data_IF_324457017415
#
_entry.id   IF_324457017415
#
_cell.length_a   1.000
_cell.length_b   1.000
_cell.length_c   1.000
_cell.angle_alpha   90.00
_cell.angle_beta   90.00
_cell.angle_gamma   90.00
#
_symmetry.space_group_name_H-M   'P 1'
#
loop_
_entity.id
_entity.type
_entity.pdbx_description
1 polymer ?
#
# COMPACT_ATOMS: atom_id res chain seq x y z
N UNK A 1 5.47 8.01 0.92
CA UNK A 1 4.13 7.88 1.32
C UNK A 1 4.20 9.14 2.64
N UNK A 2 3.14 9.55 3.22
CA UNK A 2 3.33 10.32 4.01
C UNK A 2 2.50 10.38 4.87
N UNK A 3 1.41 10.06 4.55
CA UNK A 3 0.89 9.66 5.85
C UNK A 3 -0.16 8.52 5.64
N UNK A 4 -0.66 7.53 6.78
CA UNK A 4 -1.58 5.92 5.95
C UNK A 4 -2.50 5.90 7.90
N UNK A 5 -3.70 5.71 7.44
CA UNK A 5 -4.71 6.14 8.56
C UNK A 5 -5.57 5.16 8.38
N UNK A 6 -6.24 4.83 9.32
CA UNK A 6 -7.39 4.11 9.34
C UNK A 6 -8.48 4.27 9.83
N UNK A 7 -9.63 4.65 9.41
CA UNK A 7 -10.94 5.39 9.96
C UNK A 7 -11.84 4.10 11.13
N UNK A 8 -11.84 4.01 12.05
CA UNK A 8 -13.04 2.96 12.44
C UNK A 8 -13.59 3.56 13.67
N UNK A 9 -15.23 3.86 13.58
CA UNK A 9 -15.89 4.40 14.70
C UNK A 9 -15.96 5.78 14.72
N UNK A 10 -15.48 6.23 13.96
CA UNK A 10 -14.90 7.88 13.90
C UNK A 10 -13.11 8.25 14.49
N UNK A 11 -13.16 6.99 14.83
CA UNK A 11 -11.13 7.26 15.20
C UNK A 11 -10.65 6.55 14.49
N UNK A 12 -9.71 7.69 13.89
CA UNK A 12 -8.51 7.47 12.96
C UNK A 12 -7.47 7.11 13.92
N UNK A 13 -6.40 6.22 13.05
CA UNK A 13 -5.26 5.54 13.83
C UNK A 13 -4.03 5.11 12.93
N UNK A 14 -3.03 5.36 12.98
CA UNK A 14 -2.52 4.86 11.93
C UNK A 14 -2.10 3.45 11.16
N UNK A 15 -2.27 3.48 10.03
CA UNK A 15 -2.53 2.15 9.40
C UNK A 15 -1.23 0.79 9.26
N UNK A 16 0.01 1.83 9.24
CA UNK A 16 1.29 1.15 9.35
C UNK A 16 2.25 1.65 10.31
N UNK A 17 1.49 1.65 11.24
CA UNK A 17 2.83 2.40 12.47
C UNK A 17 2.77 4.36 12.73
N UNK A 18 3.33 4.47 13.92
CA UNK A 18 3.41 6.07 13.77
C UNK A 18 4.17 7.01 13.02
N UNK A 19 5.28 5.83 12.41
CA UNK A 19 6.04 6.49 11.18
C UNK A 19 5.78 5.64 9.84
N UNK A 20 4.77 5.77 9.46
CA UNK A 20 4.43 5.26 8.00
C UNK A 20 5.64 4.96 6.48
N UNK A 21 6.40 4.80 6.18
CA UNK A 21 7.05 4.83 4.99
C UNK A 21 6.89 3.57 3.96
N UNK A 22 6.94 4.37 2.59
CA UNK A 22 6.41 3.81 1.03
C UNK A 22 6.35 3.96 0.08
N UNK A 23 6.65 3.19 -0.45
CA UNK A 23 6.76 4.00 -2.34
C UNK A 23 5.57 3.55 -2.76
N UNK A 24 4.56 4.27 -4.21
CA UNK A 24 3.88 3.65 -4.90
C UNK A 24 4.59 4.30 -6.11
N UNK A 25 4.17 3.59 -7.27
CA UNK A 25 5.05 4.00 -8.27
C UNK A 25 4.10 3.48 -9.50
N UNK A 26 3.88 4.21 -10.61
CA UNK A 26 2.95 3.60 -11.93
C UNK A 26 3.43 3.97 -12.72
N UNK A 27 4.05 3.33 -13.88
CA UNK A 27 4.63 3.50 -15.29
C UNK A 27 3.94 3.21 -16.27
N UNK A 28 4.67 4.12 -17.34
CA UNK A 28 3.39 4.66 -18.38
C UNK A 28 3.31 3.22 -18.97
N UNK A 29 3.88 1.89 -19.60
CA UNK A 29 3.52 0.84 -19.77
C UNK A 29 2.56 0.01 -18.69
N UNK A 30 1.61 0.60 -18.30
CA UNK A 30 0.40 0.47 -17.40
C UNK A 30 0.90 -0.72 -16.15
N UNK A 31 1.98 -1.03 -15.26
CA UNK A 31 2.37 -1.35 -14.39
C UNK A 31 2.79 -0.39 -13.41
N UNK A 32 2.26 -1.00 -12.07
CA UNK A 32 2.76 -0.33 -10.46
C UNK A 32 3.24 -1.22 -9.78
N UNK A 33 3.92 -0.43 -8.93
CA UNK A 33 4.68 -1.37 -7.88
C UNK A 33 4.14 -0.44 -6.38
N UNK A 34 4.07 -1.48 -5.44
CA UNK A 34 3.91 -0.72 -4.02
C UNK A 34 3.91 -1.45 -3.05
N UNK A 35 5.09 -0.64 -1.71
CA UNK A 35 5.71 -0.97 -0.83
C UNK A 35 5.70 -0.56 0.14
N UNK A 36 4.98 -0.85 1.29
CA UNK A 36 4.61 0.13 2.50
C UNK A 36 4.84 -0.52 3.70
N UNK A 37 5.43 0.29 4.44
CA UNK A 37 6.45 -0.74 5.68
C UNK A 37 5.85 0.72 7.18
N UNK A 38 5.96 -0.63 8.13
CA UNK A 38 6.04 0.26 9.45
C UNK A 38 7.74 0.30 9.81
N UNK A 39 8.11 1.45 9.71
CA UNK A 39 9.75 2.20 9.76
C UNK A 39 9.70 1.53 11.18
N UNK A 40 9.18 1.32 12.36
CA UNK A 40 9.30 1.08 13.33
C UNK A 40 9.38 -0.76 13.91
N UNK A 41 8.97 -1.72 12.95
CA UNK A 41 9.64 -2.75 13.31
C UNK A 41 11.24 -3.38 13.15
N UNK A 42 11.41 -3.96 14.41
CA UNK A 42 13.07 -4.32 14.06
C UNK A 42 13.46 -4.74 13.53
N UNK A 43 14.87 -4.94 13.21
CA UNK A 43 15.60 -5.39 12.33
C UNK A 43 15.41 -7.17 12.75
N UNK A 44 15.70 -8.20 12.23
CA UNK A 44 15.86 -9.08 12.84
C UNK A 44 17.24 -9.42 13.21
N UNK A 45 17.54 -10.46 14.62
CA UNK A 45 18.90 -10.80 14.89
C UNK A 45 19.65 -11.56 14.26
N UNK A 46 19.20 -12.18 13.07
CA UNK A 46 19.92 -13.21 11.60
C UNK A 46 19.80 -12.16 10.11
N UNK A 47 21.33 -12.68 10.05
CA UNK A 47 21.18 -11.55 8.75
C UNK A 47 20.68 -12.46 7.98
N UNK A 48 20.46 -13.40 8.06
CA UNK A 48 20.11 -14.95 6.55
C UNK A 48 18.78 -14.42 6.81
N UNK A 49 18.39 -14.65 5.58
CA UNK A 49 16.88 -13.97 4.87
C UNK A 49 16.44 -15.38 5.27
N UNK A 50 15.07 -15.44 5.95
CA UNK A 50 14.42 -16.09 6.29
C UNK A 50 14.65 -17.43 7.37
N UNK A 51 15.53 -16.78 7.93
CA UNK A 51 15.82 -17.65 9.30
C UNK A 51 15.17 -16.77 10.80
N UNK A 52 14.40 -15.51 10.70
CA UNK A 52 13.83 -14.85 11.81
C UNK A 52 13.16 -15.67 12.47
N UNK A 53 13.16 -15.54 13.94
CA UNK A 53 12.30 -16.54 14.98
C UNK A 53 10.72 -15.90 13.85
N UNK A 54 9.38 -17.08 14.72
CA UNK A 54 8.43 -16.99 14.11
C UNK A 54 8.10 -15.51 14.72
N UNK A 55 8.55 -14.88 15.96
CA UNK A 55 8.06 -13.31 16.12
C UNK A 55 8.16 -12.21 15.35
N UNK A 56 9.23 -12.13 14.73
CA UNK A 56 10.37 -11.39 14.10
C UNK A 56 9.37 -11.67 12.80
N UNK A 57 9.21 -12.63 12.15
CA UNK A 57 9.00 -13.06 10.79
C UNK A 57 7.40 -12.00 10.76
N UNK A 58 6.82 -12.59 11.94
CA UNK A 58 4.99 -12.17 12.07
C UNK A 58 5.02 -10.49 12.17
N UNK A 59 5.88 -10.12 12.69
CA UNK A 59 5.99 -8.59 12.93
C UNK A 59 6.60 -7.86 11.61
N UNK A 60 7.01 -7.88 10.89
CA UNK A 60 7.70 -7.91 9.41
C UNK A 60 6.71 -7.72 8.77
N UNK A 61 5.32 -8.95 8.61
CA UNK A 61 4.81 -9.76 7.60
C UNK A 61 3.62 -8.62 8.04
N UNK A 62 3.44 -8.25 9.59
CA UNK A 62 2.09 -7.59 9.54
C UNK A 62 2.84 -6.03 9.64
N UNK A 63 3.46 -5.80 9.71
CA UNK A 63 3.84 -4.37 9.85
C UNK A 63 4.57 -3.62 8.15
N UNK A 64 4.28 -4.67 7.09
CA UNK A 64 4.29 -4.62 5.75
C UNK A 64 3.93 -4.98 4.67
N UNK A 65 3.45 -4.30 3.66
CA UNK A 65 3.18 -4.67 2.57
C UNK A 65 3.70 -4.50 1.16
N UNK A 66 4.09 -5.50 0.21
CA UNK A 66 4.40 -4.71 -0.84
C UNK A 66 3.77 -5.87 -2.11
N UNK A 67 3.16 -5.25 -3.17
CA UNK A 67 2.68 -5.85 -4.13
C UNK A 67 3.32 -5.20 -5.41
N UNK A 68 2.67 -5.51 -6.78
CA UNK A 68 2.95 -5.52 -8.09
C UNK A 68 1.90 -5.74 -9.13
N UNK A 69 1.63 -5.13 -10.28
CA UNK A 69 1.09 -5.74 -11.37
C UNK A 69 0.40 -4.69 -12.53
N UNK A 70 -0.86 -4.77 -12.25
CA UNK A 70 -1.01 -3.77 -14.00
C UNK A 70 -1.99 -3.13 -13.35
N UNK A 71 -2.28 -1.92 -14.06
CA UNK A 71 -3.02 -0.69 -13.41
C UNK A 71 -3.97 -0.25 -14.81
N UNK A 72 -5.28 -0.27 -14.68
CA UNK A 72 -5.92 0.81 -16.04
C UNK A 72 -6.51 2.31 -15.45
N UNK A 73 -6.76 2.73 -16.43
CA UNK A 73 -6.99 4.11 -16.60
C UNK A 73 -8.46 4.56 -17.28
N UNK A 74 -9.26 5.64 -17.00
CA UNK A 74 -10.23 6.23 -17.98
C UNK A 74 -10.00 6.71 -19.13
N UNK A 75 -10.75 7.18 -19.36
CA UNK A 75 -10.79 7.75 -21.09
C UNK A 75 -10.19 9.82 -20.70
N UNK A 76 -10.58 9.89 -19.36
CA UNK A 76 -9.87 11.12 -18.61
C UNK A 76 -8.26 10.78 -18.35
N UNK A 77 -7.80 9.85 -18.04
CA UNK A 77 -6.35 9.49 -17.34
C UNK A 77 -6.92 8.88 -16.35
N UNK A 78 -7.76 8.95 -16.33
CA UNK A 78 -7.63 8.59 -14.30
C UNK A 78 -8.27 7.41 -14.15
N UNK A 79 -7.19 7.19 -12.55
CA UNK A 79 -7.06 5.41 -12.34
C UNK A 79 -8.42 4.77 -12.12
N UNK A 80 -8.99 3.65 -13.21
CA UNK A 80 -10.24 3.12 -13.31
C UNK A 80 -9.97 1.29 -12.81
N UNK A 81 -8.85 1.29 -12.27
CA UNK A 81 -8.75 -0.37 -11.53
C UNK A 81 -7.63 0.01 -11.64
N UNK A 82 -7.19 -2.16 -10.87
CA UNK A 82 -5.86 -2.59 -10.94
C UNK A 82 -5.87 -4.13 -10.91
N UNK A 83 -5.26 -5.22 -11.48
CA UNK A 83 -4.99 -6.56 -11.09
C UNK A 83 -3.71 -6.70 -9.95
N UNK A 84 -3.91 -7.73 -9.43
CA UNK A 84 -2.43 -7.97 -8.29
C UNK A 84 -1.96 -8.87 -9.05
N UNK A 85 -0.57 -9.04 -9.73
CA UNK A 85 -0.09 -10.23 -9.76
C UNK A 85 1.01 -10.88 -9.02
N UNK A 86 1.55 -10.04 -7.95
CA UNK A 86 2.16 -10.75 -6.57
C UNK A 86 2.16 -9.79 -5.90
N UNK A 87 2.16 -10.38 -4.69
CA UNK A 87 2.24 -9.70 -3.07
C UNK A 87 2.84 -10.10 -2.31
N UNK A 88 3.18 -9.60 -0.84
CA UNK A 88 4.01 -10.31 0.09
C UNK A 88 2.71 -11.13 0.79
N UNK A 89 1.60 -10.31 0.73
CA UNK A 89 0.64 -11.44 1.34
C UNK A 89 -0.31 -12.32 0.50
N UNK A 90 0.18 -13.36 -0.27
CA UNK A 90 -0.51 -14.13 -1.22
C UNK A 90 -1.51 -14.24 -1.76
N UNK A 91 -2.49 -13.97 -0.41
CA UNK A 91 -4.34 -14.09 -0.58
C UNK A 91 -4.59 -13.13 -1.81
N UNK A 92 -3.75 -12.01 -1.95
CA UNK A 92 -4.40 -10.85 -2.91
C UNK A 92 -3.96 -10.94 -4.18
N UNK A 93 -3.12 -12.04 -4.47
CA UNK A 93 -2.20 -12.70 -5.93
C UNK A 93 -3.58 -12.98 -7.06
N UNK A 94 -4.21 -12.10 -7.98
CA UNK A 94 -5.26 -12.66 -8.76
C UNK A 94 -6.36 -11.38 -8.36
N UNK A 95 -5.93 -10.42 -7.17
CA UNK A 95 -7.35 -10.07 -6.96
C UNK A 95 -7.57 -8.97 -8.08
N UNK A 96 -8.88 -8.63 -8.73
CA UNK A 96 -8.80 -7.67 -9.38
C UNK A 96 -9.81 -6.06 -9.17
N UNK A 97 -9.11 -5.35 -8.54
CA UNK A 97 -10.17 -4.10 -7.88
C UNK A 97 -10.64 -2.85 -8.93
N UNK A 98 -11.63 -2.99 -8.87
CA UNK A 98 -11.98 -1.36 -9.07
C UNK A 98 -12.65 -0.21 -8.28
N UNK A 99 -12.53 0.97 -9.00
CA UNK A 99 -13.28 2.21 -8.21
C UNK A 99 -13.61 2.57 -6.81
N UNK A 100 -14.54 0.85 -6.80
CA UNK A 100 -15.33 0.54 -5.66
C UNK A 100 -14.60 -0.27 -4.83
N UNK A 101 -13.55 -0.33 -4.75
CA UNK A 101 -12.66 -1.28 -4.23
C UNK A 101 -11.12 -0.48 -3.37
N UNK A 102 -10.58 0.41 -4.58
CA UNK A 102 -9.87 1.25 -4.73
C UNK A 102 -9.82 2.64 -5.43
N UNK A 103 -9.85 3.85 -4.94
CA UNK A 103 -10.01 4.74 -5.13
C UNK A 103 -8.48 5.31 -5.09
N UNK A 104 -8.04 6.31 -6.41
CA UNK A 104 -6.90 7.16 -6.47
C UNK A 104 -7.22 8.68 -7.06
N UNK A 105 -6.81 9.51 -6.00
CA UNK A 105 -7.67 10.86 -6.60
C UNK A 105 -6.04 11.69 -6.44
N UNK A 106 -5.33 12.49 -7.68
CA UNK A 106 -4.47 13.36 -7.92
C UNK A 106 -4.45 14.66 -7.69
N UNK A 107 -4.42 15.69 -6.66
CA UNK A 107 -4.22 16.87 -6.72
C UNK A 107 -3.01 17.82 -6.61
N UNK A 108 -2.20 17.90 -7.64
CA UNK A 108 -1.24 18.42 -8.14
C UNK A 108 -0.01 17.51 -7.84
N UNK A 109 0.66 17.45 -6.41
CA UNK A 109 1.74 16.56 -6.16
C UNK A 109 1.49 15.28 -4.83
N UNK A 110 -0.06 15.98 -4.69
CA UNK A 110 -0.58 14.94 -3.68
C UNK A 110 -1.66 13.96 -4.17
N UNK A 111 -1.00 12.88 -3.68
CA UNK A 111 -2.13 11.66 -4.48
C UNK A 111 -2.87 11.08 -2.92
N UNK A 112 -4.11 10.57 -2.95
CA UNK A 112 -4.63 9.96 -1.87
C UNK A 112 -5.43 8.62 -2.83
N UNK A 113 -5.21 7.61 -1.90
CA UNK A 113 -5.64 5.93 -2.08
C UNK A 113 -6.57 5.91 -0.99
N UNK A 114 -8.29 5.64 -1.07
CA UNK A 114 -8.81 4.92 -0.69
C UNK A 114 -9.35 3.86 -0.90
N UNK A 115 -9.45 2.62 0.36
CA UNK A 115 -9.92 1.75 0.34
C UNK A 115 -11.08 0.94 1.56
N UNK A 116 -11.96 0.06 1.48
CA UNK A 116 -12.30 -0.59 2.38
C UNK A 116 -12.23 -2.04 2.28
N UNK A 117 -11.96 -2.38 3.65
CA UNK A 117 -11.45 -4.05 3.86
C UNK A 117 -13.50 -4.44 4.12
N UNK A 118 -13.33 -5.48 3.45
CA UNK A 118 -14.54 -6.69 3.61
C UNK A 118 -15.24 -6.54 5.27
N UNK A 119 -14.25 -6.03 6.30
CA UNK A 119 -14.85 -5.46 7.63
C UNK A 119 -15.29 -4.25 7.75
N UNK A 120 -15.38 -3.41 6.83
CA UNK A 120 -15.95 -2.10 6.55
C UNK A 120 -14.71 -1.20 7.04
N UNK A 121 -13.58 -1.46 7.25
CA UNK A 121 -12.52 -0.64 7.94
C UNK A 121 -11.95 0.41 6.48
N UNK A 122 -12.14 2.04 6.52
CA UNK A 122 -11.83 2.66 5.72
C UNK A 122 -10.01 2.58 5.75
N UNK A 123 -9.44 2.80 4.84
CA UNK A 123 -7.95 3.40 4.83
C UNK A 123 -7.78 4.09 3.80
N UNK A 124 -7.05 5.00 4.07
CA UNK A 124 -6.55 6.09 3.82
C UNK A 124 -5.28 6.34 3.43
N UNK A 125 -4.30 6.81 2.16
CA UNK A 125 -2.88 6.76 2.46
C UNK A 125 -2.70 7.99 1.61
N UNK A 126 -1.83 8.97 2.20
CA UNK A 126 -1.86 9.80 0.89
C UNK A 126 0.17 9.59 0.63
N UNK A 127 -0.05 9.94 -0.66
CA UNK A 127 1.54 10.26 -1.00
C UNK A 127 1.87 11.42 -1.29
N UNK A 128 2.86 12.26 -1.46
CA UNK A 128 3.68 13.27 -1.99
C UNK A 128 4.48 12.66 -3.18
N UNK A 129 4.44 13.42 -4.65
CA UNK A 129 5.23 13.16 -5.46
C UNK A 129 6.72 13.17 -5.57
N UNK A 130 7.50 11.99 -5.51
CA UNK A 130 9.00 12.29 -5.56
C UNK A 130 9.14 13.23 -6.39
N UNK A 131 10.10 14.47 -6.56
CA UNK A 131 10.84 15.65 -7.56
C UNK A 131 12.35 14.92 -7.61
N UNK A 132 12.65 14.34 -8.88
CA UNK A 132 14.17 14.77 -9.11
C UNK A 132 14.30 16.64 -9.18
N UNK A 133 14.98 16.72 -8.35
CA UNK A 133 15.86 18.30 -8.39
C UNK A 133 16.75 18.31 -9.70
#
# INVERSE_FOLDING_TARGET
MVAASIEREGTSVPAYGERPSGLLTFTPDMHYVEVLTDSTVAPFASNVRGEGTDAENRAAMAGSIGMFGTYTVDANGEFSGNRVEGATFPNWVGNVRTTKDLRITVDGDRMTEHFTRPDGTSIEIIFERVTNG
#
